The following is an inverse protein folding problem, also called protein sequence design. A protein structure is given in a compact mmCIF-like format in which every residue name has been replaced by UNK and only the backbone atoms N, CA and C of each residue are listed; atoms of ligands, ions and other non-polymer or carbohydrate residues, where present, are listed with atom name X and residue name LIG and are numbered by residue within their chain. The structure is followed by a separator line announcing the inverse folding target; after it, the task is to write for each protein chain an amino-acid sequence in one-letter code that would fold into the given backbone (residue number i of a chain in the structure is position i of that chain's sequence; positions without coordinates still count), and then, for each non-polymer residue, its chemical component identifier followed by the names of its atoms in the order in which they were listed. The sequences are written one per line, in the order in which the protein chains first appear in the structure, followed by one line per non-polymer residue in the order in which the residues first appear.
data_IF_270412882735
#
_entry.id   IF_270412882735
#
_cell.length_a   1.000
_cell.length_b   1.000
_cell.length_c   1.000
_cell.angle_alpha   90.00
_cell.angle_beta   90.00
_cell.angle_gamma   90.00
#
_symmetry.space_group_name_H-M   'P 1'
#
loop_
_entity.id
_entity.type
_entity.pdbx_description
1 polymer ?
#
# COMPACT_ATOMS: atom_id res chain seq x y z
N UNK A 1 -95.63 34.27 -14.65
CA UNK A 1 -95.05 34.84 -13.68
C UNK A 1 -93.80 34.22 -13.66
N UNK A 2 -93.18 34.91 -13.61
CA UNK A 2 -91.10 34.59 -13.30
C UNK A 2 -90.50 33.41 -13.93
N UNK A 3 -89.19 33.59 -13.57
CA UNK A 3 -87.94 33.26 -14.69
C UNK A 3 -87.12 32.59 -14.15
N UNK A 4 -86.35 31.36 -15.06
CA UNK A 4 -84.69 30.92 -14.79
C UNK A 4 -84.62 30.29 -15.32
N UNK A 5 -83.27 29.61 -15.88
CA UNK A 5 -82.38 29.65 -15.89
C UNK A 5 -80.70 29.82 -17.04
N UNK A 6 -80.14 30.67 -17.30
CA UNK A 6 -78.45 30.97 -17.80
C UNK A 6 -78.38 30.29 -19.39
N UNK A 7 -77.64 31.01 -19.87
CA UNK A 7 -76.88 30.86 -20.89
C UNK A 7 -75.45 30.13 -20.24
N UNK A 8 -75.30 28.86 -21.46
CA UNK A 8 -74.27 28.95 -22.42
C UNK A 8 -72.72 29.33 -22.31
N UNK A 9 -72.01 28.47 -21.65
CA UNK A 9 -70.27 28.04 -22.28
C UNK A 9 -69.69 29.55 -22.20
N UNK A 10 -68.37 29.38 -21.71
CA UNK A 10 -67.76 30.34 -21.33
C UNK A 10 -66.42 30.38 -21.87
N UNK A 11 -66.15 31.52 -23.58
CA UNK A 11 -64.66 30.68 -24.29
C UNK A 11 -63.55 31.00 -23.33
N UNK A 12 -62.65 30.75 -23.58
CA UNK A 12 -61.28 29.82 -22.75
C UNK A 12 -60.72 31.57 -23.04
N UNK A 13 -60.38 32.21 -22.18
CA UNK A 13 -59.40 33.68 -22.06
C UNK A 13 -58.17 33.36 -22.69
N UNK A 14 -58.24 33.97 -23.68
CA UNK A 14 -56.48 34.57 -24.45
C UNK A 14 -55.56 34.37 -23.63
N UNK A 15 -54.43 33.53 -23.85
CA UNK A 15 -53.13 33.70 -23.02
C UNK A 15 -52.81 34.89 -22.80
N UNK A 16 -52.60 35.87 -21.81
CA UNK A 16 -51.98 36.90 -21.73
C UNK A 16 -50.43 37.24 -21.94
N UNK A 17 -49.98 38.35 -22.87
CA UNK A 17 -48.95 38.28 -23.22
C UNK A 17 -47.61 38.84 -22.16
N UNK A 18 -48.66 38.65 -20.47
CA UNK A 18 -47.66 38.60 -19.27
C UNK A 18 -47.05 37.08 -19.05
N UNK A 19 -47.30 36.06 -19.46
CA UNK A 19 -46.76 34.66 -19.45
C UNK A 19 -45.66 34.56 -20.29
N UNK A 20 -45.80 35.18 -21.61
CA UNK A 20 -44.57 35.07 -22.48
C UNK A 20 -43.33 35.70 -21.93
N UNK A 21 -43.40 36.95 -20.97
CA UNK A 21 -42.40 37.66 -21.02
C UNK A 21 -41.92 37.00 -19.92
N UNK A 22 -42.49 36.12 -18.94
CA UNK A 22 -42.25 35.49 -17.84
C UNK A 22 -41.74 34.29 -18.36
N UNK A 23 -41.67 33.60 -18.80
CA UNK A 23 -41.40 32.29 -19.79
C UNK A 23 -39.64 32.47 -20.41
N UNK A 24 -40.00 33.45 -21.14
CA UNK A 24 -38.80 34.04 -21.57
C UNK A 24 -37.38 34.84 -20.53
N UNK A 25 -37.98 35.13 -19.58
CA UNK A 25 -36.77 35.19 -18.48
C UNK A 25 -36.73 34.38 -17.44
N UNK A 26 -37.28 33.16 -17.14
CA UNK A 26 -36.95 31.92 -16.80
C UNK A 26 -35.62 31.44 -17.54
N UNK A 27 -36.58 31.37 -18.86
CA UNK A 27 -35.68 30.52 -19.94
C UNK A 27 -34.31 31.16 -20.13
N UNK A 28 -34.16 32.67 -20.48
CA UNK A 28 -33.15 33.26 -20.09
C UNK A 28 -31.99 32.55 -18.61
N UNK A 29 -32.31 32.63 -17.63
CA UNK A 29 -32.50 32.27 -16.39
C UNK A 29 -31.85 31.14 -16.42
N UNK A 30 -32.24 29.90 -16.58
CA UNK A 30 -31.16 28.64 -16.50
C UNK A 30 -30.53 28.67 -17.71
N UNK A 31 -30.83 29.23 -18.76
CA UNK A 31 -29.28 29.20 -20.11
C UNK A 31 -28.38 30.13 -19.04
N UNK A 32 -28.08 31.11 -18.03
CA UNK A 32 -27.17 31.72 -17.86
C UNK A 32 -26.56 30.72 -16.72
N UNK A 33 -27.75 29.90 -15.47
CA UNK A 33 -27.18 29.04 -14.95
C UNK A 33 -26.59 27.97 -15.13
N UNK A 34 -26.75 27.42 -16.25
CA UNK A 34 -26.12 26.69 -16.73
C UNK A 34 -24.68 26.75 -17.36
N UNK A 35 -24.70 28.07 -18.69
CA UNK A 35 -23.24 28.58 -18.68
C UNK A 35 -22.46 29.28 -17.94
N UNK A 36 -22.96 29.45 -16.35
CA UNK A 36 -22.06 29.53 -15.72
C UNK A 36 -22.28 28.30 -15.06
N UNK A 37 -22.30 27.27 -14.60
CA UNK A 37 -22.06 25.63 -14.11
C UNK A 37 -21.27 24.72 -15.11
N UNK A 38 -21.27 25.23 -16.79
CA UNK A 38 -20.41 24.92 -17.73
C UNK A 38 -19.14 25.72 -17.75
N UNK A 39 -18.99 26.92 -17.63
CA UNK A 39 -17.77 27.84 -17.38
C UNK A 39 -17.04 27.22 -16.16
N UNK A 40 -17.74 27.05 -14.93
CA UNK A 40 -17.13 26.85 -13.78
C UNK A 40 -16.54 25.52 -13.95
N UNK A 41 -17.47 24.63 -14.42
CA UNK A 41 -16.53 23.29 -14.61
C UNK A 41 -15.34 23.11 -15.34
N UNK A 42 -15.48 23.91 -16.86
CA UNK A 42 -14.61 24.41 -17.22
C UNK A 42 -13.20 24.70 -16.75
N UNK A 43 -13.04 25.75 -16.23
CA UNK A 43 -12.51 26.38 -15.11
C UNK A 43 -11.49 25.61 -13.76
N UNK A 44 -12.77 25.14 -13.69
CA UNK A 44 -12.05 23.73 -12.89
C UNK A 44 -11.39 22.64 -13.63
N UNK A 45 -11.71 22.14 -14.43
CA UNK A 45 -10.61 21.12 -15.38
C UNK A 45 -9.22 22.06 -15.86
N UNK A 46 -9.59 23.48 -16.34
CA UNK A 46 -8.73 23.83 -16.86
C UNK A 46 -7.46 24.36 -15.42
N UNK A 47 -7.62 24.80 -14.17
CA UNK A 47 -7.45 25.33 -12.93
C UNK A 47 -6.49 23.25 -12.76
N UNK A 48 -6.96 22.48 -13.07
CA UNK A 48 -6.39 20.81 -12.68
C UNK A 48 -5.29 20.75 -13.68
N UNK A 49 -5.29 21.52 -15.22
CA UNK A 49 -4.32 20.94 -16.20
C UNK A 49 -3.02 21.19 -15.56
N UNK A 50 -2.55 22.37 -15.38
CA UNK A 50 -1.56 22.61 -15.11
C UNK A 50 -0.86 22.07 -13.52
N UNK A 51 -1.39 21.16 -13.00
CA UNK A 51 -1.15 20.21 -11.74
C UNK A 51 -0.71 18.85 -11.45
N UNK A 52 -1.50 18.34 -12.91
CA UNK A 52 -0.92 17.31 -13.16
C UNK A 52 0.30 16.50 -14.30
N UNK A 53 1.30 17.14 -13.64
CA UNK A 53 2.61 17.33 -14.71
C UNK A 53 3.77 17.30 -13.73
N UNK A 54 3.74 16.78 -12.98
CA UNK A 54 5.13 16.02 -11.87
C UNK A 54 4.91 14.49 -12.70
N UNK A 55 5.56 14.43 -13.77
CA UNK A 55 5.69 12.83 -14.30
C UNK A 55 6.42 11.77 -12.88
N UNK A 56 5.89 10.91 -12.06
CA UNK A 56 6.34 10.22 -11.51
C UNK A 56 7.78 10.11 -11.95
N UNK A 57 8.53 9.63 -11.42
CA UNK A 57 10.15 9.37 -11.96
C UNK A 57 10.18 7.46 -12.31
N UNK A 58 10.84 7.57 -13.39
CA UNK A 58 10.92 6.04 -14.08
C UNK A 58 11.66 5.39 -12.84
N UNK A 59 11.34 4.23 -12.60
CA UNK A 59 11.48 3.37 -11.51
C UNK A 59 13.07 3.12 -11.52
N UNK A 60 13.83 3.24 -10.50
CA UNK A 60 15.44 2.74 -10.52
C UNK A 60 15.83 1.39 -10.20
N UNK A 61 16.70 1.19 -10.33
CA UNK A 61 17.32 0.44 -9.64
C UNK A 61 16.96 -0.44 -8.37
N UNK A 62 16.75 0.87 -7.18
CA UNK A 62 16.49 0.31 -6.08
C UNK A 62 14.70 0.43 -5.98
N UNK A 63 13.93 0.73 -6.83
CA UNK A 63 12.91 0.60 -6.81
C UNK A 63 12.28 -0.58 -7.20
N UNK A 64 13.03 -1.52 -8.44
CA UNK A 64 12.55 -2.52 -8.90
C UNK A 64 13.22 -3.58 -8.20
N UNK A 65 14.49 -3.47 -7.88
CA UNK A 65 15.27 -4.69 -6.61
C UNK A 65 14.16 -4.41 -5.43
N UNK A 66 14.01 -3.53 -4.63
CA UNK A 66 13.26 -3.74 -3.30
C UNK A 66 12.16 -4.27 -3.75
N UNK A 67 11.35 -3.89 -4.70
CA UNK A 67 9.68 -4.69 -5.03
C UNK A 67 10.18 -5.77 -5.00
N UNK A 68 10.97 -6.59 -5.92
CA UNK A 68 11.28 -7.87 -6.37
C UNK A 68 12.24 -8.41 -4.53
N UNK A 69 12.44 -7.98 -4.27
CA UNK A 69 13.04 -9.12 -3.17
C UNK A 69 12.46 -8.87 -1.79
N UNK A 70 11.65 -7.62 -1.83
CA UNK A 70 10.75 -7.31 -0.35
C UNK A 70 9.26 -7.85 -0.63
N UNK A 71 8.90 -8.62 -1.93
CA UNK A 71 7.96 -9.38 -2.13
C UNK A 71 8.08 -10.71 -1.85
N UNK A 72 9.17 -11.57 -2.22
CA UNK A 72 9.62 -12.69 -2.00
C UNK A 72 10.13 -12.53 -0.44
N UNK A 73 10.64 -11.37 0.09
CA UNK A 73 10.92 -11.55 1.92
C UNK A 73 9.52 -12.11 2.69
N UNK A 74 8.47 -10.68 2.00
CA UNK A 74 7.26 -11.10 2.55
C UNK A 74 6.23 -12.24 2.29
N UNK A 75 6.54 -13.01 1.00
CA UNK A 75 6.08 -14.20 0.80
C UNK A 75 6.27 -15.14 2.04
N UNK A 76 7.51 -15.17 2.54
CA UNK A 76 8.06 -16.13 3.72
C UNK A 76 7.47 -15.82 4.89
N UNK A 77 6.95 -14.34 4.91
CA UNK A 77 6.61 -14.17 5.96
C UNK A 77 4.81 -14.46 6.16
N UNK A 78 4.61 -14.32 5.31
CA UNK A 78 2.41 -14.74 4.89
C UNK A 78 2.69 -16.03 4.92
N UNK A 79 3.73 -17.26 4.58
CA UNK A 79 3.81 -18.50 4.52
C UNK A 79 3.80 -19.08 5.95
N UNK A 80 4.88 -18.12 6.99
CA UNK A 80 4.97 -18.88 8.61
C UNK A 80 3.45 -18.06 9.28
N UNK A 81 3.03 -17.02 9.04
CA UNK A 81 1.79 -16.67 9.89
C UNK A 81 0.72 -17.66 9.28
N UNK A 82 0.74 -18.55 7.91
CA UNK A 82 -0.41 -18.88 7.30
C UNK A 82 -0.38 -20.39 8.60
N UNK A 83 0.98 -20.92 8.62
CA UNK A 83 1.21 -21.99 9.46
C UNK A 83 0.77 -21.81 10.98
N UNK A 84 0.81 -20.43 11.74
CA UNK A 84 0.52 -20.71 13.42
C UNK A 84 -1.06 -20.37 12.89
N UNK A 85 -1.91 -19.11 12.01
CA UNK A 85 -3.40 -19.47 12.40
C UNK A 85 -3.91 -20.60 11.75
N UNK A 86 -3.16 -21.63 11.47
CA UNK A 86 -3.90 -23.22 11.14
C UNK A 86 -3.74 -23.95 12.43
N UNK A 87 -2.45 -23.28 13.30
CA UNK A 87 -2.56 -24.72 14.46
C UNK A 87 -2.40 -24.08 15.90
N UNK A 88 -2.36 -22.80 15.77
CA UNK A 88 -1.81 -22.01 17.21
C UNK A 88 -3.07 -21.91 17.70
N UNK A 89 -3.30 -22.34 19.22
CA UNK A 89 -4.53 -21.79 20.25
C UNK A 89 -4.48 -20.53 20.44
N UNK A 90 -3.34 -20.07 20.41
CA UNK A 90 -2.97 -18.94 21.60
C UNK A 90 -3.82 -17.76 20.68
N UNK A 91 -4.29 -16.79 21.17
CA UNK A 91 -5.22 -15.92 20.69
C UNK A 91 -4.26 -14.54 20.57
N UNK A 92 -3.30 -14.34 21.33
CA UNK A 92 -2.32 -13.07 21.04
C UNK A 92 -1.68 -13.34 19.94
N UNK A 93 -1.08 -14.53 19.64
CA UNK A 93 -0.20 -15.27 18.61
C UNK A 93 -0.93 -15.15 17.37
N UNK A 94 -2.06 -15.84 17.60
CA UNK A 94 -3.42 -15.85 16.00
C UNK A 94 -3.31 -14.33 15.88
N UNK A 95 -3.35 -13.39 16.52
CA UNK A 95 -3.83 -12.14 15.96
C UNK A 95 -2.89 -11.56 15.44
N UNK A 96 -1.27 -11.31 15.63
CA UNK A 96 -0.48 -11.01 15.24
C UNK A 96 -0.34 -11.47 14.57
N UNK A 97 -0.47 -12.68 13.83
CA UNK A 97 -0.20 -13.63 12.34
C UNK A 97 -0.94 -13.20 11.49
N UNK A 98 -2.39 -12.73 12.18
CA UNK A 98 -3.72 -12.66 11.19
C UNK A 98 -3.17 -11.17 10.48
N UNK A 99 -2.48 -10.29 11.45
CA UNK A 99 -1.97 -8.82 11.13
C UNK A 99 -0.90 -8.50 9.84
N UNK A 100 0.22 -9.55 10.45
CA UNK A 100 1.37 -9.55 9.37
C UNK A 100 0.78 -10.15 8.39
N UNK A 101 0.44 -10.85 8.22
CA UNK A 101 0.05 -11.80 6.98
C UNK A 101 -1.02 -11.16 6.09
N UNK A 102 -2.05 -10.21 6.50
CA UNK A 102 -2.97 -9.49 6.09
C UNK A 102 -2.13 -8.41 5.87
N UNK A 103 -1.16 -7.75 5.99
CA UNK A 103 -0.41 -6.50 6.06
C UNK A 103 0.55 -7.00 4.86
N UNK A 104 1.29 -7.61 5.17
CA UNK A 104 2.54 -8.36 4.37
C UNK A 104 1.69 -8.61 2.42
N UNK A 105 0.38 -9.48 2.55
CA UNK A 105 0.16 -10.02 1.08
C UNK A 105 -0.46 -8.54 0.70
N UNK A 106 -0.94 -7.47 1.53
CA UNK A 106 -1.64 -6.25 0.95
C UNK A 106 -0.13 -5.78 -0.24
N UNK A 107 1.00 -5.84 0.62
CA UNK A 107 2.40 -4.92 0.37
C UNK A 107 2.70 -6.19 -0.74
N UNK A 108 2.65 -7.34 -0.84
CA UNK A 108 3.37 -8.17 -1.54
C UNK A 108 2.41 -7.53 -3.27
N UNK A 109 0.79 -7.72 -2.99
CA UNK A 109 0.23 -7.13 -4.25
C UNK A 109 0.71 -5.72 -5.23
N UNK A 110 0.90 -4.71 -4.07
CA UNK A 110 1.28 -3.56 -4.26
C UNK A 110 2.66 -3.67 -5.16
N UNK A 111 3.78 -3.72 -5.11
CA UNK A 111 4.98 -3.95 -5.55
C UNK A 111 4.81 -5.27 -6.68
N UNK A 112 4.26 -6.20 -6.27
CA UNK A 112 4.19 -6.92 -7.77
C UNK A 112 3.10 -5.96 -8.74
N UNK A 113 2.06 -5.52 -8.51
CA UNK A 113 1.61 -4.75 -9.41
C UNK A 113 2.52 -3.23 -10.32
N UNK A 114 3.20 -3.03 -9.58
CA UNK A 114 4.54 -2.11 -9.70
C UNK A 114 5.31 -2.30 -10.76
N UNK A 115 5.79 -3.66 -10.64
CA UNK A 115 6.56 -4.33 -11.46
C UNK A 115 6.39 -4.92 -12.76
N UNK A 116 4.34 -5.22 -12.33
CA UNK A 116 4.18 -5.33 -14.31
C UNK A 116 3.49 -4.04 -14.99
N UNK A 117 3.42 -3.05 -14.10
CA UNK A 117 3.36 -2.02 -15.23
C UNK A 117 4.90 -1.03 -15.80
N UNK A 118 5.49 -1.59 -14.86
CA UNK A 118 7.05 -1.17 -14.95
C UNK A 118 8.05 -2.42 -16.01
N UNK A 119 6.60 -3.27 -16.13
CA UNK A 119 7.48 -4.25 -17.69
C UNK A 119 8.51 -4.51 -16.53
N UNK A 120 8.92 -4.97 -15.52
CA UNK A 120 9.74 -5.64 -14.08
C UNK A 120 9.45 -7.41 -14.38
N UNK A 121 10.14 -8.03 -14.55
CA UNK A 121 9.74 -9.41 -14.08
C UNK A 121 9.60 -9.41 -12.21
N UNK A 122 8.48 -10.36 -12.16
CA UNK A 122 8.39 -10.53 -10.38
C UNK A 122 9.54 -10.97 -9.28
N UNK A 123 10.36 -11.38 -9.70
CA UNK A 123 11.36 -12.06 -9.04
C UNK A 123 12.80 -11.58 -9.92
N UNK A 124 13.76 -11.43 -9.12
CA UNK A 124 15.28 -10.94 -9.56
C UNK A 124 15.52 -12.43 -10.15
N UNK A 125 16.47 -11.93 -11.30
CA UNK A 125 16.81 -13.56 -11.70
C UNK A 125 18.35 -13.22 -11.74
N UNK A 126 19.24 -12.44 -11.06
CA UNK A 126 20.63 -12.42 -10.41
C UNK A 126 21.14 -12.31 -9.23
N UNK A 127 20.50 -12.66 -8.66
CA UNK A 127 19.78 -13.11 -6.98
C UNK A 127 19.56 -11.96 -6.73
N UNK A 128 19.92 -11.90 -5.18
CA UNK A 128 19.21 -11.06 -3.97
C UNK A 128 19.77 -9.47 -3.50
N UNK A 129 19.56 -8.53 -3.29
CA UNK A 129 20.03 -7.68 -2.75
C UNK A 129 20.87 -6.23 -3.66
N UNK A 130 21.17 -6.59 -4.49
CA UNK A 130 22.12 -6.60 -5.75
C UNK A 130 21.56 -5.21 -6.00
N UNK A 131 20.65 -4.69 -5.63
CA UNK A 131 20.51 -3.25 -5.69
C UNK A 131 20.60 -2.42 -4.45
N UNK A 132 21.31 -2.79 -3.58
CA UNK A 132 21.52 -2.34 -2.00
C UNK A 132 23.48 -1.50 -2.39
N UNK A 133 23.75 -2.10 -3.51
CA UNK A 133 25.38 -1.95 -3.63
C UNK A 133 25.17 -0.05 -3.97
N UNK A 134 25.89 0.50 -2.97
CA UNK A 134 25.96 2.51 -3.13
C UNK A 134 26.43 3.15 -4.55
N UNK A 135 26.12 3.50 -5.11
CA UNK A 135 26.54 4.19 -6.31
C UNK A 135 28.63 4.28 -6.33
N UNK A 136 28.85 4.06 -6.98
CA UNK A 136 30.06 3.94 -7.11
C UNK A 136 30.69 5.55 -7.48
N UNK A 137 30.91 6.39 -6.26
CA UNK A 137 31.23 7.50 -6.45
C UNK A 137 30.89 8.47 -5.77
N UNK A 138 31.42 8.11 -4.24
CA UNK A 138 31.29 9.14 -3.25
C UNK A 138 32.48 8.68 -2.48
N UNK A 139 33.50 9.96 -2.07
CA UNK A 139 34.38 9.28 -0.84
C UNK A 139 33.79 9.98 0.04
N UNK A 140 33.66 9.60 1.17
CA UNK A 140 32.93 10.03 1.99
C UNK A 140 33.00 9.12 3.86
N UNK A 141 33.83 9.23 4.21
CA UNK A 141 34.34 8.97 6.43
C UNK A 141 33.45 7.87 6.62
N UNK A 142 33.50 7.07 7.04
CA UNK A 142 33.44 6.12 8.16
C UNK A 142 32.24 5.89 8.63
N UNK A 143 31.65 4.68 8.96
CA UNK A 143 29.95 4.36 9.88
C UNK A 143 29.51 3.33 9.32
N UNK A 144 30.08 2.08 9.78
CA UNK A 144 29.74 0.85 10.74
C UNK A 144 29.06 -0.05 9.61
N UNK A 145 28.49 0.05 8.15
CA UNK A 145 27.69 -0.85 7.69
C UNK A 145 28.70 -1.31 6.89
N UNK A 146 28.92 -2.71 6.80
CA UNK A 146 29.34 -3.72 5.62
C UNK A 146 28.75 -3.53 4.41
N UNK A 147 29.36 -2.88 3.02
CA UNK A 147 28.91 -2.86 1.97
C UNK A 147 28.87 -4.36 1.23
N UNK A 148 27.51 -4.67 1.02
CA UNK A 148 26.99 -5.62 0.68
C UNK A 148 27.57 -5.95 -0.61
N UNK A 149 28.87 -6.43 -1.36
CA UNK A 149 29.02 -6.84 -2.10
C UNK A 149 28.92 -7.77 -3.24
N UNK A 150 27.88 -7.43 -4.09
CA UNK A 150 26.86 -8.42 -5.15
C UNK A 150 25.80 -8.80 -5.18
N UNK A 151 25.21 -9.33 -5.31
CA UNK A 151 23.85 -10.20 -5.30
C UNK A 151 24.50 -11.26 -4.59
N UNK A 152 23.30 -11.28 -3.23
CA UNK A 152 23.17 -12.86 -2.32
C UNK A 152 22.20 -14.03 -2.38
N UNK A 153 22.80 -14.95 -2.24
CA UNK A 153 22.01 -16.22 -2.70
C UNK A 153 20.37 -16.54 -1.11
N UNK A 154 20.85 -15.67 -0.33
CA UNK A 154 19.23 -15.41 0.24
C UNK A 154 19.46 -14.01 1.32
N UNK A 155 18.45 -13.26 1.28
CA UNK A 155 18.19 -12.20 2.48
C UNK A 155 17.92 -12.09 3.57
N UNK A 156 18.51 -11.08 4.26
CA UNK A 156 19.05 -11.14 5.22
C UNK A 156 17.40 -11.57 6.29
N UNK A 157 17.70 -12.28 7.64
CA UNK A 157 16.39 -12.37 8.26
C UNK A 157 16.05 -13.59 7.59
N UNK A 158 15.38 -13.70 6.79
CA UNK A 158 15.05 -15.03 5.93
C UNK A 158 15.04 -16.35 6.52
N UNK A 159 13.98 -17.19 7.10
CA UNK A 159 13.89 -18.55 7.75
C UNK A 159 14.26 -19.44 6.36
N UNK A 160 15.07 -20.39 7.17
CA UNK A 160 15.96 -21.14 6.46
C UNK A 160 14.97 -22.68 5.68
N UNK A 161 14.89 -23.25 5.00
CA UNK A 161 13.90 -24.33 4.50
C UNK A 161 13.90 -25.09 5.70
N UNK A 162 14.98 -26.02 6.64
CA UNK A 162 14.85 -26.64 7.60
C UNK A 162 14.17 -25.84 9.16
N UNK A 163 13.93 -24.29 8.76
CA UNK A 163 13.33 -23.53 10.01
C UNK A 163 11.88 -23.79 9.73
N UNK A 164 11.66 -23.96 8.26
CA UNK A 164 9.91 -23.78 8.13
C UNK A 164 9.99 -25.34 8.07
N UNK A 165 10.73 -26.02 7.84
CA UNK A 165 9.92 -27.54 8.13
C UNK A 165 9.76 -27.92 9.41
N UNK A 166 10.83 -26.87 10.66
CA UNK A 166 10.71 -27.34 11.68
C UNK A 166 9.42 -26.31 12.24
N UNK A 167 8.83 -25.66 12.19
CA UNK A 167 7.93 -24.59 12.37
C UNK A 167 6.53 -25.33 12.03
N UNK A 168 6.64 -26.43 11.06
CA UNK A 168 5.27 -26.51 10.37
C UNK A 168 5.54 -27.80 11.05
N UNK A 169 6.14 -28.72 11.87
CA UNK A 169 6.15 -29.93 12.72
C UNK A 169 5.68 -29.01 14.24
N UNK A 170 6.47 -27.99 14.47
CA UNK A 170 5.91 -27.68 16.08
C UNK A 170 4.20 -27.65 16.12
N UNK A 171 4.09 -27.74 17.70
CA UNK A 171 2.60 -27.76 18.21
C UNK A 171 2.41 -26.99 19.69
N UNK A 172 1.33 -26.13 19.37
CA UNK A 172 1.16 -25.42 20.94
C UNK A 172 2.03 -24.41 21.48
N UNK A 173 3.12 -24.22 22.82
CA UNK A 173 3.53 -23.23 22.66
C UNK A 173 4.89 -23.33 22.26
N UNK A 174 5.35 -24.62 21.64
CA UNK A 174 6.93 -24.48 20.55
C UNK A 174 6.68 -23.80 19.40
N UNK A 175 5.27 -24.07 18.85
CA UNK A 175 4.98 -23.65 17.27
C UNK A 175 5.17 -21.58 17.76
N UNK A 176 4.34 -21.55 18.70
CA UNK A 176 3.85 -20.66 18.98
C UNK A 176 5.26 -19.65 19.66
N UNK A 177 6.29 -20.27 20.49
CA UNK A 177 7.48 -19.44 20.37
C UNK A 177 8.40 -19.66 19.23
N UNK A 178 8.71 -20.71 18.18
CA UNK A 178 8.87 -20.73 17.29
C UNK A 178 8.67 -19.79 16.14
N UNK A 179 7.38 -19.45 15.85
CA UNK A 179 6.96 -18.30 15.41
C UNK A 179 7.54 -16.97 15.68
N UNK A 180 7.00 -16.63 16.61
CA UNK A 180 8.07 -15.24 17.03
C UNK A 180 9.09 -14.95 17.39
N UNK A 181 10.02 -16.36 17.32
CA UNK A 181 11.96 -16.25 17.19
C UNK A 181 11.88 -15.98 15.63
N UNK A 182 11.55 -16.72 14.49
CA UNK A 182 11.50 -16.67 13.14
C UNK A 182 10.74 -15.14 12.42
N UNK A 183 10.19 -14.47 13.30
CA UNK A 183 9.01 -13.72 12.78
C UNK A 183 9.85 -12.20 13.00
N UNK A 184 10.95 -12.62 14.57
CA UNK A 184 11.59 -11.45 14.81
C UNK A 184 12.95 -11.44 14.15
N UNK A 185 13.29 -12.44 14.06
CA UNK A 185 14.70 -12.32 13.14
C UNK A 185 14.39 -11.88 11.64
N UNK A 186 13.00 -12.35 11.02
CA UNK A 186 12.99 -11.90 9.44
C UNK A 186 12.65 -10.63 9.53
N UNK A 187 11.94 -9.67 10.69
CA UNK A 187 12.06 -8.01 10.65
C UNK A 187 12.74 -7.61 10.90
N UNK A 188 13.77 -8.03 11.63
CA UNK A 188 14.97 -7.24 11.59
C UNK A 188 16.02 -7.55 10.75
N UNK A 189 15.92 -8.29 9.85
CA UNK A 189 16.53 -8.68 8.24
C UNK A 189 16.17 -7.88 7.26
N UNK A 190 14.85 -7.72 7.46
CA UNK A 190 13.91 -6.76 6.60
C UNK A 190 14.48 -5.35 6.37
N UNK A 191 14.77 -4.39 7.94
CA UNK A 191 15.03 -3.49 8.36
C UNK A 191 16.00 -2.82 7.42
N UNK A 192 17.13 -3.18 7.32
CA UNK A 192 17.93 -2.60 6.83
C UNK A 192 17.61 -2.57 5.14
N UNK A 193 16.54 -3.18 4.30
CA UNK A 193 16.54 -3.35 3.21
C UNK A 193 15.35 -2.59 3.09
N UNK A 194 14.57 -1.87 4.19
CA UNK A 194 13.75 -0.89 4.06
C UNK A 194 13.75 0.28 4.28
N UNK A 195 14.90 0.46 5.29
CA UNK A 195 15.59 1.96 5.23
C UNK A 195 16.32 2.29 3.98
N UNK A 196 16.90 1.23 3.26
CA UNK A 196 18.09 1.83 2.17
C UNK A 196 16.84 2.66 1.05
N UNK A 197 15.45 1.76 0.73
CA UNK A 197 14.74 2.00 -0.18
C UNK A 197 14.25 2.96 0.50
N UNK A 198 13.99 3.35 2.11
CA UNK A 198 13.34 4.96 1.98
C UNK A 198 14.61 5.82 1.79
N UNK A 199 15.76 5.73 1.53
CA UNK A 199 16.19 6.71 1.20
C UNK A 199 16.80 7.24 0.08
N UNK A 200 16.45 5.94 -0.57
CA UNK A 200 17.36 5.86 -1.97
C UNK A 200 16.05 5.35 -3.39
N UNK A 201 14.86 5.44 -2.88
CA UNK A 201 13.62 4.63 -4.04
C UNK A 201 13.63 6.41 -4.71
N UNK A 202 13.37 5.84 -6.15
CA UNK A 202 13.36 7.53 -6.86
C UNK A 202 11.79 7.84 -7.36
N UNK A 203 10.51 6.45 -7.00
CA UNK A 203 9.36 6.60 -7.08
C UNK A 203 8.41 6.95 -5.80
N UNK A 204 7.79 7.93 -5.62
CA UNK A 204 6.98 8.15 -4.41
C UNK A 204 6.29 6.67 -4.09
N UNK A 205 5.81 5.91 -5.30
CA UNK A 205 5.46 5.13 -4.18
C UNK A 205 5.92 4.33 -3.86
N UNK A 206 6.96 4.01 -3.46
CA UNK A 206 8.37 2.97 -3.40
C UNK A 206 8.40 3.28 -2.21
N UNK A 207 9.39 4.82 -1.96
CA UNK A 207 9.72 5.62 -0.81
C UNK A 207 8.82 5.62 -0.32
N UNK A 208 7.03 5.63 -0.48
CA UNK A 208 5.88 6.03 0.56
C UNK A 208 6.12 4.55 1.37
N UNK A 209 6.12 3.70 0.49
CA UNK A 209 5.93 2.04 1.17
C UNK A 209 7.33 1.59 2.10
N UNK A 210 7.92 2.27 1.99
CA UNK A 210 9.39 1.84 2.61
C UNK A 210 9.30 2.31 3.96
N UNK A 211 9.11 3.78 4.35
CA UNK A 211 8.54 4.79 5.20
C UNK A 211 7.76 4.10 5.96
N UNK A 212 6.46 3.61 4.99
CA UNK A 212 5.63 2.86 6.20
C UNK A 212 5.93 1.78 6.70
N UNK A 213 6.93 0.86 5.79
CA UNK A 213 6.91 -0.11 6.83
C UNK A 213 8.20 -0.28 7.52
N UNK A 214 8.88 0.36 7.43
CA UNK A 214 9.88 1.19 8.54
C UNK A 214 8.89 1.33 10.15
N UNK A 215 8.55 1.98 10.00
CA UNK A 215 7.07 2.19 11.49
C UNK A 215 6.67 1.04 11.50
N UNK A 216 6.15 0.52 10.91
CA UNK A 216 4.64 -0.68 11.09
C UNK A 216 5.80 -2.02 11.38
N UNK A 217 7.26 -2.30 10.72
CA UNK A 217 8.18 -3.29 11.19
C UNK A 217 8.95 -2.94 12.49
N UNK A 218 9.19 -2.21 12.96
CA UNK A 218 9.66 -1.73 14.25
C UNK A 218 8.70 -2.05 15.33
N UNK A 219 7.81 -1.68 14.97
CA UNK A 219 6.42 -1.49 15.84
C UNK A 219 6.27 -3.05 16.61
N UNK A 220 5.76 -3.88 15.23
CA UNK A 220 5.49 -5.67 15.27
C UNK A 220 7.04 -6.32 15.61
N UNK A 221 7.88 -5.80 15.66
CA UNK A 221 9.46 -5.86 16.03
C UNK A 221 9.74 -6.27 18.03
N UNK A 222 9.17 -5.07 18.09
CA UNK A 222 8.95 -4.87 19.83
C UNK A 222 7.84 -5.43 20.26
N UNK A 223 6.68 -5.53 19.41
CA UNK A 223 5.47 -6.54 20.01
C UNK A 223 6.01 -7.80 20.58
N UNK A 224 6.80 -8.51 19.53
CA UNK A 224 7.35 -9.79 19.21
C UNK A 224 8.22 -9.97 20.24
N UNK A 225 9.06 -8.97 20.83
CA UNK A 225 10.23 -8.78 21.52
C UNK A 225 9.80 -8.84 23.15
N UNK A 226 8.13 -8.43 23.20
CA UNK A 226 7.60 -8.69 24.82
C UNK A 226 6.79 -9.75 24.30
N UNK A 227 6.16 -10.22 23.64
CA UNK A 227 6.12 -11.94 23.57
C UNK A 227 6.51 -13.07 23.78
N UNK A 228 8.00 -13.12 23.41
CA UNK A 228 8.92 -13.72 24.27
C UNK A 228 9.68 -13.31 25.38
N UNK A 229 10.09 -12.73 25.33
CA UNK A 229 10.77 -12.00 26.78
C UNK A 229 9.61 -12.61 27.81
N UNK A 230 7.98 -12.62 27.42
CA UNK A 230 6.55 -13.23 28.46
C UNK A 230 6.34 -14.50 28.51
N UNK A 231 7.27 -15.18 27.77
CA UNK A 231 7.30 -16.61 27.20
C UNK A 231 8.56 -17.12 28.12
N UNK A 232 9.61 -16.34 28.50
CA UNK A 232 10.85 -16.71 28.60
C UNK A 232 11.88 -17.43 27.79
N UNK A 233 11.25 -17.10 26.32
CA UNK A 233 12.14 -17.40 25.20
C UNK A 233 13.65 -16.26 24.36
N UNK A 234 14.21 -16.61 23.97
CA UNK A 234 15.27 -16.03 23.39
C UNK A 234 14.96 -15.22 22.18
N UNK A 235 15.72 -14.12 21.63
CA UNK A 235 15.65 -14.39 20.40
C UNK A 235 16.30 -15.38 19.34
N UNK A 236 16.56 -15.91 17.96
CA UNK A 236 16.99 -16.50 17.54
C UNK A 236 18.24 -15.25 16.68
N UNK A 237 19.56 -15.62 16.63
CA UNK A 237 20.89 -14.54 15.87
C UNK A 237 20.37 -14.60 14.62
N UNK A 238 20.90 -13.30 14.16
CA UNK A 238 20.45 -12.77 12.50
C UNK A 238 21.48 -13.70 11.57
N UNK A 239 20.88 -13.79 10.45
CA UNK A 239 21.60 -15.01 9.70
C UNK A 239 21.90 -14.09 8.03
#
# INVERSE_FOLDING_TARGET
MTPTELERDTEPAAPGLGGQFQRQRTALLVLGVIGAIVLGVAIGALVRLPFTGSSEPDPSAVDVGFSQDMSAHHAQAVEMAGVVLVKSTDTDVRRLAYDIMTTQQSQVGRMQGWLQLWGKPAQSVDGYMGWMSGQPGGHGHSGGTTAMSGPMAAMPGMATPADLAALRQATGAELDTLFLQLMLRHHQGGLSMIQYAAEHADTTAVHTLADTMDKTQRGEAQLITTMLTARGAQPLPLN
#
